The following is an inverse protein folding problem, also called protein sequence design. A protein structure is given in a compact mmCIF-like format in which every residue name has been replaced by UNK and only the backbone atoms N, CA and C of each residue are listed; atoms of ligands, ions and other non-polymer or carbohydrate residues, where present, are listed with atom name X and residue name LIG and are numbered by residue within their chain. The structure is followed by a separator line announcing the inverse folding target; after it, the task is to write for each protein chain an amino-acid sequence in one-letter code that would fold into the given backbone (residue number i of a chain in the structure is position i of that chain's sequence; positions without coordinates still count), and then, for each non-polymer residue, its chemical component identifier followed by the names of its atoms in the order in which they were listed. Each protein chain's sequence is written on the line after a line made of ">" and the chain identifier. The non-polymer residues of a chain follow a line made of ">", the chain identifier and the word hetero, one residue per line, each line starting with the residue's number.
data_IF_171085708150
#
_entry.id   IF_171085708150
#
_cell.length_a   1.000
_cell.length_b   1.000
_cell.length_c   1.000
_cell.angle_alpha   90.00
_cell.angle_beta   90.00
_cell.angle_gamma   90.00
#
_symmetry.space_group_name_H-M   'P 1'
#
loop_
_entity.id
_entity.type
_entity.pdbx_description
1 polymer ?
#
# COMPACT_ATOMS: atom_id res chain seq x y z
N UNK A 1 19.45 -50.47 -14.36
CA UNK A 1 19.53 -49.57 -13.61
C UNK A 1 19.39 -48.47 -14.42
N UNK A 2 20.78 -48.34 -15.60
CA UNK A 2 21.36 -47.31 -16.03
C UNK A 2 20.04 -46.00 -16.48
N UNK A 3 18.85 -46.37 -16.86
CA UNK A 3 17.68 -45.69 -16.90
C UNK A 3 16.89 -45.13 -16.14
N UNK A 4 16.99 -46.10 -15.30
CA UNK A 4 15.75 -45.46 -13.81
C UNK A 4 16.61 -44.66 -12.77
N UNK A 5 18.42 -44.73 -13.20
CA UNK A 5 18.59 -43.40 -11.99
C UNK A 5 18.83 -42.33 -13.28
N UNK A 6 18.76 -42.30 -14.48
CA UNK A 6 18.24 -41.35 -15.47
C UNK A 6 17.49 -39.98 -14.91
N UNK A 7 16.15 -41.12 -14.45
CA UNK A 7 14.54 -40.86 -14.70
C UNK A 7 15.08 -39.83 -13.10
N UNK A 8 15.44 -40.80 -12.42
CA UNK A 8 15.71 -40.34 -11.02
C UNK A 8 16.80 -38.83 -10.97
N UNK A 9 17.56 -39.13 -11.40
CA UNK A 9 18.21 -38.00 -11.34
C UNK A 9 17.41 -36.22 -12.63
N UNK A 10 16.61 -36.64 -13.12
CA UNK A 10 16.01 -35.63 -14.08
C UNK A 10 14.60 -35.13 -13.03
N UNK A 11 14.61 -36.15 -12.38
CA UNK A 11 13.23 -35.71 -11.38
C UNK A 11 13.84 -34.83 -10.19
N UNK A 12 14.75 -35.51 -10.32
CA UNK A 12 15.79 -34.53 -9.01
C UNK A 12 15.85 -33.11 -9.52
N UNK A 13 16.49 -32.92 -10.63
CA UNK A 13 16.32 -31.91 -11.14
C UNK A 13 15.47 -30.65 -11.32
N UNK A 14 14.08 -31.08 -11.63
CA UNK A 14 13.14 -30.45 -11.93
C UNK A 14 12.97 -29.47 -10.40
N UNK A 15 13.03 -30.54 -9.36
CA UNK A 15 12.49 -29.87 -8.21
C UNK A 15 13.48 -28.66 -7.75
N UNK A 16 14.38 -29.01 -8.26
CA UNK A 16 15.69 -27.96 -7.66
C UNK A 16 15.15 -26.38 -8.91
N UNK A 17 14.29 -26.56 -9.72
CA UNK A 17 14.41 -25.31 -10.65
C UNK A 17 13.17 -24.59 -9.67
N UNK A 18 12.07 -25.11 -9.50
CA UNK A 18 11.42 -24.57 -8.70
C UNK A 18 11.39 -23.76 -7.21
N UNK A 19 12.44 -23.71 -6.35
CA UNK A 19 12.99 -23.67 -5.46
C UNK A 19 13.33 -22.03 -5.33
N UNK A 20 14.11 -21.49 -6.53
CA UNK A 20 14.18 -19.85 -6.34
C UNK A 20 13.41 -18.43 -5.80
N UNK A 21 11.73 -19.51 -6.55
CA UNK A 21 10.64 -18.82 -6.53
C UNK A 21 10.06 -18.76 -4.88
N UNK A 22 10.10 -19.81 -4.35
CA UNK A 22 9.66 -19.83 -3.02
C UNK A 22 10.48 -19.11 -2.02
N UNK A 23 12.15 -19.08 -2.59
CA UNK A 23 12.99 -18.53 -1.49
C UNK A 23 12.81 -16.82 -1.68
N UNK A 24 12.10 -16.47 -2.72
CA UNK A 24 11.91 -15.05 -3.08
C UNK A 24 10.85 -14.58 -2.04
N UNK A 25 10.08 -15.53 -2.25
CA UNK A 25 8.42 -15.66 -1.29
C UNK A 25 9.00 -15.52 0.17
N UNK A 26 9.33 -16.29 0.64
CA UNK A 26 10.08 -16.59 1.76
C UNK A 26 11.06 -15.10 2.28
N UNK A 27 12.08 -14.34 1.21
CA UNK A 27 13.02 -13.93 1.87
C UNK A 27 11.90 -12.50 1.92
N UNK A 28 10.65 -12.35 0.77
CA UNK A 28 10.24 -10.80 1.09
C UNK A 28 9.20 -11.02 2.52
N UNK A 29 8.84 -12.03 2.91
CA UNK A 29 7.84 -11.98 3.94
C UNK A 29 8.78 -12.16 5.20
N UNK A 30 10.14 -11.82 5.52
CA UNK A 30 10.63 -11.37 6.01
C UNK A 30 11.17 -9.94 6.16
N UNK A 31 10.89 -9.26 5.55
CA UNK A 31 11.62 -7.85 5.48
C UNK A 31 10.58 -6.88 6.25
N UNK A 32 10.71 -5.94 6.69
CA UNK A 32 10.39 -5.05 7.83
C UNK A 32 10.05 -3.88 6.86
N UNK A 33 8.42 -3.71 6.72
CA UNK A 33 7.92 -2.48 6.14
C UNK A 33 7.48 -1.53 7.00
N UNK A 34 7.61 -0.51 6.88
CA UNK A 34 6.96 0.86 7.33
C UNK A 34 6.48 1.97 6.64
N UNK A 35 5.79 3.03 7.01
CA UNK A 35 5.48 4.11 5.90
C UNK A 35 6.57 4.92 5.90
N UNK A 36 7.01 6.07 5.14
CA UNK A 36 8.26 6.58 4.82
C UNK A 36 7.51 7.90 4.85
N UNK A 37 6.51 8.22 3.86
CA UNK A 37 5.80 9.16 3.61
C UNK A 37 4.68 9.72 3.09
N UNK A 38 4.01 10.45 3.33
CA UNK A 38 2.78 11.20 2.07
C UNK A 38 3.35 11.68 0.59
N UNK A 39 3.45 11.72 -0.32
CA UNK A 39 3.86 12.18 -1.69
C UNK A 39 2.44 13.03 -2.18
N UNK A 40 0.93 12.26 -1.99
CA UNK A 40 0.06 13.41 -2.72
C UNK A 40 -1.45 12.62 -1.69
N UNK A 41 -1.72 14.04 -1.63
CA UNK A 41 -3.51 13.45 -1.20
C UNK A 41 -3.99 14.85 -2.16
N UNK A 42 -4.97 14.37 -2.71
CA UNK A 42 -6.00 14.99 -3.61
C UNK A 42 -7.61 14.39 -3.09
N UNK A 43 -8.33 16.10 -3.39
CA UNK A 43 -9.88 15.50 -3.23
C UNK A 43 -10.68 16.65 -3.99
N UNK A 44 -11.85 16.19 -4.57
CA UNK A 44 -12.57 17.29 -5.46
C UNK A 44 -11.56 17.99 -6.16
N UNK A 45 -10.65 17.71 -7.05
CA UNK A 45 -9.39 18.47 -7.60
C UNK A 45 -8.61 19.53 -6.57
N UNK A 46 -8.08 19.23 -5.64
CA UNK A 46 -7.62 20.21 -5.06
C UNK A 46 -6.48 19.05 -4.14
N UNK A 47 -5.26 19.59 -4.63
CA UNK A 47 -3.86 18.93 -4.02
C UNK A 47 -3.69 19.71 -2.66
N UNK A 48 -3.62 18.78 -1.89
CA UNK A 48 -3.84 19.11 -0.42
C UNK A 48 -1.90 19.18 0.15
N UNK A 49 -1.26 18.72 -0.63
CA UNK A 49 -0.15 18.51 -0.51
C UNK A 49 0.90 19.54 -0.70
N UNK A 50 -0.02 20.44 -1.66
CA UNK A 50 1.00 21.51 -2.35
C UNK A 50 1.48 23.01 -1.30
N UNK A 51 0.91 23.14 -0.38
CA UNK A 51 1.14 24.18 -0.12
C UNK A 51 1.81 23.86 1.57
N UNK A 52 1.41 22.81 2.20
CA UNK A 52 1.44 22.24 3.32
C UNK A 52 -0.37 22.02 3.81
N UNK A 53 -0.70 21.04 4.33
CA UNK A 53 -2.05 21.00 4.83
C UNK A 53 -2.25 21.90 5.97
N UNK A 54 -2.95 22.64 6.25
CA UNK A 54 -3.63 23.49 7.16
C UNK A 54 -5.01 24.25 7.14
N UNK A 55 -5.69 23.42 7.25
CA UNK A 55 -7.03 23.60 6.82
C UNK A 55 -7.89 24.77 7.78
N UNK A 56 -6.77 25.30 8.76
CA UNK A 56 -7.44 27.06 8.49
C UNK A 56 -6.83 28.40 7.64
N UNK A 57 -6.32 27.40 7.03
CA UNK A 57 -5.94 28.25 5.67
C UNK A 57 -7.00 28.35 4.15
N UNK A 58 -7.75 27.36 4.28
CA UNK A 58 -8.37 26.66 3.38
C UNK A 58 -9.32 28.08 3.05
N UNK A 59 -8.86 28.44 1.34
CA UNK A 59 -9.67 29.66 0.94
C UNK A 59 -10.84 29.95 0.49
N UNK A 60 -11.88 30.63 0.31
CA UNK A 60 -13.16 30.27 0.12
C UNK A 60 -13.67 29.66 -1.50
N UNK A 61 -12.82 29.47 -2.51
CA UNK A 61 -12.61 28.70 -3.67
C UNK A 61 -12.67 27.06 -3.19
N UNK A 62 -11.60 26.82 -2.49
CA UNK A 62 -11.09 25.90 -1.77
C UNK A 62 -12.87 24.79 -0.93
N UNK A 63 -13.10 25.91 -0.51
CA UNK A 63 -13.82 25.26 0.74
C UNK A 63 -15.45 25.15 -0.07
N UNK A 64 -15.55 26.11 -1.24
CA UNK A 64 -16.96 25.93 -2.19
C UNK A 64 -16.80 24.58 -3.08
N UNK A 65 -15.17 24.13 -3.24
CA UNK A 65 -15.24 23.05 -3.88
C UNK A 65 -15.49 21.78 -3.04
N UNK A 66 -15.24 21.56 -2.27
CA UNK A 66 -15.45 20.52 -1.04
C UNK A 66 -16.81 20.54 -0.76
N UNK A 67 -17.36 21.53 -0.64
CA UNK A 67 -18.85 21.65 0.21
C UNK A 67 -19.95 21.01 -1.65
N UNK A 68 -19.45 21.23 -2.56
CA UNK A 68 -19.68 21.07 -3.84
C UNK A 68 -19.83 19.04 -4.02
N UNK A 69 -18.55 18.70 -3.83
CA UNK A 69 -18.13 17.06 -3.73
C UNK A 69 -18.86 17.12 -2.66
N UNK A 70 -18.93 17.40 -1.66
CA UNK A 70 -19.92 16.89 -0.35
C UNK A 70 -21.45 16.52 -0.94
N UNK A 71 -21.84 17.28 -1.71
CA UNK A 71 -23.05 17.66 -2.44
C UNK A 71 -23.25 16.46 -3.35
N UNK A 72 -22.62 16.35 -4.36
CA UNK A 72 -22.37 15.48 -5.04
C UNK A 72 -22.20 14.15 -4.80
N UNK A 73 -21.84 13.92 -3.37
CA UNK A 73 -21.75 12.44 -2.57
C UNK A 73 -20.05 11.93 -3.45
N UNK A 74 -19.49 13.01 -3.66
CA UNK A 74 -17.56 12.31 -4.10
C UNK A 74 -16.60 12.26 -2.45
N UNK A 75 -17.22 11.31 -1.95
CA UNK A 75 -16.74 10.80 -0.74
C UNK A 75 -14.98 10.23 -0.86
N UNK A 76 -14.17 10.54 -2.36
CA UNK A 76 -13.23 9.87 -2.45
C UNK A 76 -11.93 10.54 -2.57
N UNK A 77 -10.94 10.07 -1.32
CA UNK A 77 -9.90 10.83 -1.62
C UNK A 77 -8.79 9.88 -2.69
N UNK A 78 -7.66 10.61 -3.24
CA UNK A 78 -6.52 9.61 -3.80
C UNK A 78 -5.59 10.25 -3.32
N UNK A 79 -4.29 9.22 -2.47
CA UNK A 79 -3.27 9.20 -1.87
C UNK A 79 -2.22 8.59 -2.77
N UNK A 80 -1.18 9.41 -2.51
CA UNK A 80 0.07 8.45 -2.67
C UNK A 80 1.17 8.88 -1.88
N UNK A 81 1.77 7.47 -1.57
CA UNK A 81 2.86 7.37 -0.09
C UNK A 81 3.83 6.28 -1.30
N UNK A 82 4.78 6.97 -0.12
CA UNK A 82 6.05 6.07 0.09
C UNK A 82 6.52 4.76 1.18
N UNK A 83 6.39 3.21 0.84
CA UNK A 83 7.12 2.51 1.90
C UNK A 83 8.05 2.48 1.64
N UNK A 84 8.41 1.85 3.00
CA UNK A 84 10.30 1.59 3.44
C UNK A 84 10.53 0.17 3.54
N UNK A 85 10.77 -0.50 2.67
CA UNK A 85 10.72 -2.09 2.41
C UNK A 85 12.25 -2.79 3.36
N UNK A 86 13.05 -3.24 4.17
CA UNK A 86 14.10 -3.49 4.48
C UNK A 86 14.31 -4.77 4.75
N UNK A 87 15.30 -5.80 4.13
CA UNK A 87 15.74 -7.05 3.90
C UNK A 87 16.54 -7.48 4.70
N UNK A 88 16.38 -7.93 6.12
CA UNK A 88 17.03 -8.35 6.96
C UNK A 88 17.95 -9.73 6.96
N UNK A 89 17.58 -10.29 5.24
CA UNK A 89 18.37 -11.81 5.02
C UNK A 89 19.32 -11.63 4.24
N UNK A 90 19.61 -12.57 4.21
CA UNK A 90 21.09 -12.69 3.34
C UNK A 90 21.12 -12.68 1.73
N UNK A 91 19.73 -12.89 1.12
CA UNK A 91 19.34 -12.96 0.04
C UNK A 91 18.30 -11.72 -0.37
N UNK A 92 18.46 -11.47 -1.78
CA UNK A 92 17.23 -10.94 -1.79
C UNK A 92 16.31 -10.82 -1.93
N UNK A 93 15.32 -10.18 -1.86
CA UNK A 93 13.67 -9.75 -1.89
C UNK A 93 13.17 -9.29 -3.08
N UNK A 94 12.10 -10.34 -3.48
CA UNK A 94 11.73 -9.50 -5.31
C UNK A 94 10.14 -10.14 -4.98
N UNK A 95 9.56 -8.99 -5.32
CA UNK A 95 8.20 -9.00 -5.75
C UNK A 95 7.70 -8.39 -6.90
N UNK A 96 6.69 -8.50 -7.39
CA UNK A 96 5.75 -8.35 -8.54
C UNK A 96 4.82 -7.05 -8.64
N UNK A 97 4.21 -7.18 -7.51
CA UNK A 97 3.50 -5.98 -6.91
C UNK A 97 2.53 -6.70 -6.03
N UNK A 98 1.99 -6.15 -5.47
CA UNK A 98 0.68 -6.44 -4.15
C UNK A 98 -0.50 -6.11 -4.22
N UNK A 99 -1.45 -6.66 -3.53
CA UNK A 99 -3.03 -6.41 -2.85
C UNK A 99 -3.00 -5.49 -2.13
N UNK A 100 -3.57 -4.62 -1.66
CA UNK A 100 -4.14 -3.57 -0.70
C UNK A 100 -5.70 -3.72 0.03
N UNK A 101 -5.25 -3.78 1.71
CA UNK A 101 -7.01 -3.41 1.98
C UNK A 101 -6.63 -2.08 3.11
N UNK A 102 -7.18 -1.15 2.86
CA UNK A 102 -6.80 0.11 3.84
C UNK A 102 -8.14 0.34 4.50
N UNK A 103 -7.80 0.50 5.95
CA UNK A 103 -8.19 0.81 7.47
C UNK A 103 -8.43 1.80 7.61
N UNK A 104 -9.56 2.58 8.76
CA UNK A 104 -9.45 3.92 9.16
C UNK A 104 -9.89 3.59 10.58
N UNK A 105 -9.15 3.61 11.84
CA UNK A 105 -9.34 2.56 13.00
C UNK A 105 -10.10 1.28 12.40
N UNK A 106 -11.32 0.81 12.61
CA UNK A 106 -11.88 -0.83 12.47
C UNK A 106 -12.59 -0.44 11.00
N UNK A 107 -12.88 0.65 10.30
CA UNK A 107 -13.65 0.52 9.34
C UNK A 107 -12.44 0.33 7.78
N UNK A 108 -13.25 -0.42 6.90
CA UNK A 108 -12.23 -0.68 5.80
C UNK A 108 -12.86 0.66 4.60
N UNK A 109 -11.48 1.50 4.29
CA UNK A 109 -11.71 2.38 3.37
C UNK A 109 -11.45 2.39 2.16
N UNK A 110 -10.81 1.57 2.29
CA UNK A 110 -10.13 1.27 0.54
C UNK A 110 -9.35 -0.26 0.30
N UNK A 111 -9.49 -0.90 -0.76
CA UNK A 111 -8.77 -1.73 -1.28
C UNK A 111 -8.12 -2.04 -2.68
N UNK A 112 -7.55 -2.56 -3.24
CA UNK A 112 -7.04 -2.68 -4.87
C UNK A 112 -5.70 -3.46 -4.82
N UNK A 113 -4.97 -3.40 -6.02
CA UNK A 113 -3.89 -4.03 -6.52
C UNK A 113 -3.28 -2.44 -6.85
N UNK A 114 -1.74 -2.84 -6.19
CA UNK A 114 -0.82 -1.56 -7.27
C UNK A 114 0.12 -3.27 -8.07
N UNK A 115 0.21 -3.03 -9.68
CA UNK A 115 1.13 -3.73 -10.25
C UNK A 115 2.26 -2.35 -11.06
N UNK A 116 3.31 -3.01 -10.38
CA UNK A 116 4.78 -2.12 -10.65
C UNK A 116 4.80 -2.43 -12.03
N UNK A 117 5.37 -1.39 -12.54
CA UNK A 117 5.34 -1.69 -14.49
C UNK A 117 7.13 -2.65 -14.34
N UNK A 118 7.86 -2.76 -13.04
CA UNK A 118 8.97 -3.29 -13.04
C UNK A 118 8.92 -3.74 -11.52
N UNK A 119 9.62 -5.19 -11.63
CA UNK A 119 9.88 -5.75 -10.59
C UNK A 119 10.57 -4.70 -9.29
N UNK A 120 9.83 -5.32 -7.80
CA UNK A 120 10.51 -4.56 -6.92
C UNK A 120 11.61 -5.37 -6.29
N UNK A 121 12.83 -4.82 -6.23
CA UNK A 121 13.75 -5.76 -5.67
C UNK A 121 14.60 -5.08 -4.15
N UNK A 122 14.30 -5.61 -2.86
CA UNK A 122 14.96 -5.08 -1.93
C UNK A 122 16.52 -6.02 -1.89
N UNK A 123 17.02 -5.37 -1.37
CA UNK A 123 18.85 -5.66 -1.48
C UNK A 123 18.69 -6.60 -0.24
N UNK A 124 19.53 -7.81 0.02
CA UNK A 124 20.06 -8.39 1.10
C UNK A 124 20.42 -7.34 2.04
N UNK A 125 20.98 -8.20 3.48
CA UNK A 125 21.78 -7.63 4.55
C UNK A 125 21.37 -6.42 5.14
N UNK A 126 20.74 -5.61 5.15
CA UNK A 126 19.84 -4.53 5.78
C UNK A 126 19.52 -3.51 4.63
N UNK A 127 19.46 -4.42 3.30
CA UNK A 127 19.33 -3.21 2.29
C UNK A 127 17.74 -2.25 2.58
N UNK A 128 17.48 -1.34 1.85
CA UNK A 128 16.22 -0.59 1.58
C UNK A 128 15.79 -0.66 0.45
N UNK A 129 14.27 -0.32 0.06
CA UNK A 129 13.89 -0.15 -1.51
C UNK A 129 12.65 0.38 -0.80
N UNK A 130 12.85 1.79 -1.37
CA UNK A 130 11.14 2.54 -1.10
C UNK A 130 10.26 1.96 -2.39
N UNK A 131 9.18 1.99 -1.70
CA UNK A 131 8.38 1.42 -2.64
C UNK A 131 6.97 2.71 -2.86
N UNK A 132 6.75 3.15 -3.90
CA UNK A 132 5.58 4.15 -4.29
C UNK A 132 4.32 3.19 -4.12
N UNK A 133 3.48 3.75 -3.46
CA UNK A 133 2.34 3.54 -3.78
C UNK A 133 0.99 4.64 -3.86
N UNK A 134 -0.19 4.08 -4.60
CA UNK A 134 -1.28 4.99 -5.16
C UNK A 134 -2.40 4.23 -4.50
N UNK A 135 -3.21 4.56 -3.79
CA UNK A 135 -4.48 4.36 -3.78
C UNK A 135 -6.13 4.99 -3.66
N UNK A 136 -7.19 4.60 -3.28
CA UNK A 136 -7.96 5.78 -2.74
C UNK A 136 -9.03 5.55 -1.55
N UNK A 137 -9.19 5.94 -0.57
CA UNK A 137 -9.58 6.07 0.42
C UNK A 137 -11.45 6.87 0.24
N UNK A 138 -11.98 6.00 0.15
CA UNK A 138 -13.74 5.70 0.32
C UNK A 138 -13.99 6.30 1.46
N UNK A 139 -14.86 7.03 1.60
CA UNK A 139 -15.43 7.85 3.14
C UNK A 139 -16.67 7.50 2.98
N UNK A 140 -17.18 6.91 2.02
CA UNK A 140 -18.76 7.10 1.59
C UNK A 140 -19.76 6.38 2.98
N UNK A 141 -19.40 5.43 3.68
CA UNK A 141 -19.99 4.73 4.27
C UNK A 141 -19.45 5.48 6.17
N UNK A 142 -18.01 6.44 6.22
CA UNK A 142 -17.77 7.26 7.69
C UNK A 142 -18.65 8.81 7.47
N UNK A 143 -18.93 9.17 6.47
CA UNK A 143 -19.50 10.44 6.36
C UNK A 143 -20.92 10.64 6.34
N UNK A 144 -21.63 11.24 7.13
CA UNK A 144 -23.50 11.29 6.78
C UNK A 144 -23.85 12.75 6.56
N UNK A 145 -24.81 12.59 5.12
CA UNK A 145 -24.60 13.13 4.21
C UNK A 145 -25.99 14.33 4.88
N UNK A 146 -26.66 14.13 5.90
CA UNK A 146 -27.47 14.50 6.39
C UNK A 146 -27.48 15.64 7.15
N UNK A 147 -25.99 15.37 7.66
CA UNK A 147 -25.19 16.71 8.41
C UNK A 147 -23.74 16.63 7.50
N UNK A 148 -23.85 18.06 6.85
CA UNK A 148 -22.60 18.48 5.51
C UNK A 148 -21.84 18.99 6.37
N UNK A 149 -22.01 19.84 7.56
CA UNK A 149 -21.07 20.27 7.98
C UNK A 149 -20.21 19.86 8.97
N UNK A 150 -20.95 18.98 9.41
CA UNK A 150 -19.94 17.47 10.38
C UNK A 150 -19.48 16.47 9.27
N UNK A 151 -20.33 16.35 8.72
CA UNK A 151 -19.04 15.83 7.52
C UNK A 151 -17.87 16.14 6.63
N UNK A 152 -17.80 17.71 6.81
CA UNK A 152 -17.06 18.49 6.41
C UNK A 152 -15.55 18.23 7.44
N UNK A 153 -16.03 18.40 8.56
CA UNK A 153 -15.01 18.33 9.26
C UNK A 153 -14.77 16.53 9.43
N UNK A 154 -15.58 15.88 9.31
CA UNK A 154 -14.58 14.38 9.42
C UNK A 154 -13.92 14.44 8.50
N UNK A 155 -14.18 15.06 7.20
CA UNK A 155 -13.15 14.76 6.13
C UNK A 155 -11.80 15.32 6.32
N UNK A 156 -12.32 16.53 6.82
CA UNK A 156 -10.58 17.70 6.86
C UNK A 156 -9.88 16.65 7.73
N UNK A 157 -10.66 15.96 9.09
CA UNK A 157 -9.87 15.09 9.95
C UNK A 157 -9.01 14.41 9.38
N UNK A 158 -9.32 13.46 8.68
CA UNK A 158 -9.09 12.46 7.81
C UNK A 158 -7.91 12.63 6.95
N UNK A 159 -8.42 13.92 6.22
CA UNK A 159 -7.44 14.35 5.08
C UNK A 159 -6.20 14.52 6.06
N UNK A 160 -5.98 15.57 7.02
CA UNK A 160 -5.25 15.79 8.25
C UNK A 160 -4.49 14.37 8.90
N UNK A 161 -5.05 13.47 8.98
CA UNK A 161 -4.73 11.96 9.40
C UNK A 161 -3.73 11.64 8.02
N UNK A 162 -4.24 11.46 7.27
CA UNK A 162 -3.47 10.71 6.26
C UNK A 162 -2.39 11.50 5.92
N UNK A 163 -2.26 12.85 6.03
CA UNK A 163 -1.08 13.93 5.83
C UNK A 163 0.09 13.50 6.94
N UNK A 164 -0.05 12.62 8.14
CA UNK A 164 0.99 12.85 8.99
C UNK A 164 1.11 11.10 9.21
N UNK A 165 0.75 10.39 7.95
CA UNK A 165 1.55 9.22 8.08
C UNK A 165 2.54 8.92 7.78
N UNK A 166 3.00 8.12 8.80
CA UNK A 166 4.67 8.16 8.31
C UNK A 166 5.07 9.23 10.05
N UNK A 167 4.40 9.93 10.43
CA UNK A 167 4.70 10.25 12.04
C UNK A 167 4.77 9.38 12.67
N UNK A 168 3.95 8.59 13.22
CA UNK A 168 3.31 7.60 14.08
C UNK A 168 2.11 8.10 14.39
N UNK A 169 1.29 7.60 15.38
CA UNK A 169 0.06 8.39 15.89
C UNK A 169 -1.03 8.19 14.92
N UNK A 170 -1.43 7.34 13.49
CA UNK A 170 -2.71 7.79 13.04
C UNK A 170 -3.16 6.66 13.32
N UNK A 171 -4.87 6.39 13.12
CA UNK A 171 -5.71 5.26 13.34
C UNK A 171 -5.26 4.47 11.63
N UNK A 172 -5.06 4.80 10.68
CA UNK A 172 -4.68 4.15 9.49
C UNK A 172 -3.45 2.99 9.77
N UNK A 173 -4.54 2.01 9.26
CA UNK A 173 -3.87 0.45 9.17
C UNK A 173 -3.91 0.02 7.71
N UNK A 174 -2.74 -0.82 7.20
CA UNK A 174 -2.77 -0.99 5.82
C UNK A 174 -1.97 -2.68 5.74
N UNK A 175 -3.37 -3.51 5.38
CA UNK A 175 -2.60 -5.12 5.01
C UNK A 175 -2.47 -5.12 3.38
N UNK A 176 -1.01 -5.55 3.28
CA UNK A 176 -0.18 -5.78 1.93
C UNK A 176 -0.24 -7.75 1.81
N UNK A 177 -0.75 -7.61 0.87
CA UNK A 177 -0.60 -8.97 0.22
C UNK A 177 0.42 -9.14 -0.79
N UNK A 178 1.58 -9.14 -0.82
CA UNK A 178 3.01 -9.35 -1.62
C UNK A 178 2.61 -10.63 -3.06
N UNK A 179 2.70 -10.05 -4.62
CA UNK A 179 2.93 -10.76 -5.65
C UNK A 179 4.29 -11.33 -5.85
N UNK A 180 4.30 -12.69 -6.22
CA UNK A 180 5.75 -13.30 -6.52
C UNK A 180 5.29 -13.92 -7.83
N UNK A 181 6.56 -14.10 -8.66
CA UNK A 181 6.32 -14.55 -9.94
C UNK A 181 7.46 -16.31 -9.65
N UNK A 182 6.84 -17.79 -9.61
CA UNK A 182 7.08 -18.49 -9.59
C UNK A 182 7.11 -19.29 -10.91
N UNK A 183 8.28 -19.20 -11.44
CA UNK A 183 8.20 -19.76 -13.37
C UNK A 183 7.08 -18.62 -14.02
N UNK A 184 6.28 -19.16 -14.86
CA UNK A 184 5.30 -18.20 -15.31
C UNK A 184 4.06 -18.01 -14.51
N UNK A 185 3.93 -18.15 -13.03
CA UNK A 185 2.71 -18.21 -12.44
C UNK A 185 3.43 -17.45 -11.50
N UNK A 186 1.90 -15.97 -11.16
CA UNK A 186 1.96 -15.22 -9.82
C UNK A 186 1.17 -16.40 -9.16
N UNK A 187 1.84 -15.85 -8.15
CA UNK A 187 1.49 -16.54 -6.58
C UNK A 187 1.32 -15.40 -5.49
N UNK A 188 0.14 -15.25 -4.84
CA UNK A 188 0.02 -14.55 -3.82
C UNK A 188 0.75 -14.63 -2.45
N UNK A 189 1.27 -14.29 -2.00
CA UNK A 189 1.67 -14.40 -0.44
C UNK A 189 0.73 -14.25 0.59
N UNK A 190 1.17 -14.22 2.05
CA UNK A 190 -0.14 -14.22 3.13
C UNK A 190 0.40 -12.54 3.17
N UNK A 191 -0.89 -11.93 3.48
CA UNK A 191 -1.26 -10.69 4.03
C UNK A 191 -0.15 -10.38 5.49
N UNK A 192 0.32 -9.03 4.93
CA UNK A 192 0.81 -8.33 6.79
C UNK A 192 0.47 -6.90 6.98
N UNK A 193 0.71 -6.55 8.10
CA UNK A 193 -0.38 -5.75 8.66
C UNK A 193 0.89 -4.62 8.65
N UNK A 194 0.84 -3.39 8.17
CA UNK A 194 1.46 -2.23 8.48
C UNK A 194 0.77 -1.07 9.47
N UNK A 195 0.95 -0.75 11.07
CA UNK A 195 0.71 0.23 11.14
C UNK A 195 1.77 1.43 11.60
N UNK A 196 1.00 2.67 11.69
CA UNK A 196 1.79 3.60 11.90
C UNK A 196 1.93 3.99 13.43
N UNK A 197 3.25 3.73 13.86
CA UNK A 197 3.55 3.08 15.18
C UNK A 197 4.78 4.26 15.60
#
# INVERSE_FOLDING_TARGET
>A
MKKILSIFLTVILMFFSQSCGLMKMYNMTNCDFSFQRITGISWAGIDFMKNGFDYKLLDVSTIAKCTKAIVNKDFTINCALELKATNPGKKDAELEGFDYILYYGNDKVGDGVSTNKNKIVVPAKGGTTTIPMSFRVDLADLVDIKHPVQSGEKMVNIISDISKMGDGNTPFVVKLRPHFRIGNNIVNGPYFTIRDN
#
